data_IF_663989128701
#
_entry.id   IF_663989128701
#
_cell.length_a   1.000
_cell.length_b   1.000
_cell.length_c   1.000
_cell.angle_alpha   90.00
_cell.angle_beta   90.00
_cell.angle_gamma   90.00
#
_symmetry.space_group_name_H-M   'P 1'
#
loop_
_entity.id
_entity.type
_entity.pdbx_description
1 polymer ?
#
# COMPACT_ATOMS: atom_id res chain seq x y z
N UNK A 1 5.27 20.40 -15.67
CA UNK A 1 5.06 20.29 -14.24
C UNK A 1 3.42 20.28 -13.69
N UNK A 2 2.65 19.19 -13.50
CA UNK A 2 1.49 18.89 -13.33
C UNK A 2 1.43 19.21 -11.86
N UNK A 3 1.46 20.00 -10.90
CA UNK A 3 1.07 20.10 -9.53
C UNK A 3 -0.39 19.39 -9.72
N UNK A 4 -0.62 18.33 -9.06
CA UNK A 4 -1.82 17.48 -8.19
C UNK A 4 -1.50 18.17 -7.02
N UNK A 5 -2.01 19.53 -6.34
CA UNK A 5 -2.11 19.90 -5.20
C UNK A 5 -3.74 18.63 -5.01
N UNK A 6 -3.57 18.46 -4.19
CA UNK A 6 -4.77 17.39 -3.09
C UNK A 6 -5.82 18.53 -2.90
N UNK A 7 -6.48 19.08 -3.79
CA UNK A 7 -7.47 20.07 -4.12
C UNK A 7 -8.90 19.54 -4.70
N UNK A 8 -9.65 19.34 -4.00
CA UNK A 8 -10.77 18.98 -5.50
C UNK A 8 -10.61 19.57 -6.74
N UNK A 9 -10.38 19.75 -7.36
CA UNK A 9 -10.73 20.78 -8.43
C UNK A 9 -11.92 20.44 -9.17
N UNK A 10 -12.85 21.95 -9.34
CA UNK A 10 -13.97 21.99 -9.14
C UNK A 10 -14.14 21.40 -10.29
N UNK A 11 -14.79 20.13 -10.76
CA UNK A 11 -15.23 19.27 -11.69
C UNK A 11 -16.87 20.15 -11.89
N UNK A 12 -17.21 21.28 -10.82
CA UNK A 12 -18.06 21.32 -10.77
C UNK A 12 -18.79 22.00 -12.39
N UNK A 13 -20.01 21.19 -12.73
CA UNK A 13 -20.66 21.30 -14.30
C UNK A 13 -19.70 20.78 -15.59
N UNK A 14 -18.32 20.30 -14.78
CA UNK A 14 -17.71 19.81 -15.93
C UNK A 14 -18.07 17.80 -16.10
N UNK A 15 -18.21 16.93 -17.16
CA UNK A 15 -18.12 15.56 -17.03
C UNK A 15 -16.58 14.86 -17.14
N UNK A 16 -16.54 14.06 -16.48
CA UNK A 16 -14.52 13.09 -17.07
C UNK A 16 -14.82 12.80 -18.36
N UNK A 17 -15.82 12.48 -19.41
CA UNK A 17 -15.40 12.70 -20.62
C UNK A 17 -15.04 14.14 -20.76
N UNK A 18 -15.45 14.94 -20.75
CA UNK A 18 -15.14 16.93 -20.94
C UNK A 18 -13.73 16.82 -20.63
N UNK A 19 -13.70 17.09 -19.09
CA UNK A 19 -12.05 17.10 -18.43
C UNK A 19 -10.96 16.32 -19.10
N UNK A 20 -11.08 15.42 -19.21
CA UNK A 20 -9.96 14.20 -19.95
C UNK A 20 -9.60 14.70 -21.30
N UNK A 21 -10.81 14.86 -22.10
CA UNK A 21 -10.42 15.57 -23.34
C UNK A 21 -10.37 16.70 -23.88
N UNK A 22 -10.63 17.93 -22.87
CA UNK A 22 -9.58 18.84 -22.28
C UNK A 22 -8.54 18.77 -22.10
N UNK A 23 -8.03 18.13 -21.53
CA UNK A 23 -6.71 18.13 -20.83
C UNK A 23 -5.83 17.39 -22.13
N UNK A 24 -6.20 16.45 -22.86
CA UNK A 24 -5.17 16.05 -23.84
C UNK A 24 -5.43 16.81 -25.18
N UNK A 25 -6.18 17.78 -25.37
CA UNK A 25 -6.59 18.79 -26.21
C UNK A 25 -5.35 19.74 -26.18
N UNK A 26 -5.17 20.28 -25.00
CA UNK A 26 -4.52 21.09 -24.18
C UNK A 26 -2.86 20.80 -24.68
N UNK A 27 -3.00 19.07 -24.58
CA UNK A 27 -1.56 18.86 -24.82
C UNK A 27 -1.29 18.54 -26.38
N UNK A 28 -1.96 18.77 -27.10
CA UNK A 28 -1.82 18.75 -28.73
C UNK A 28 -2.33 17.22 -28.94
N UNK A 29 -3.07 17.18 -28.88
CA UNK A 29 -3.76 15.44 -29.32
C UNK A 29 -4.66 16.49 -30.64
N UNK A 30 -4.53 15.55 -31.78
CA UNK A 30 -5.65 15.83 -32.64
C UNK A 30 -6.46 15.20 -32.62
N UNK A 31 -7.69 16.28 -32.67
CA UNK A 31 -9.61 15.97 -32.42
C UNK A 31 -9.42 14.12 -32.47
N UNK A 32 -9.53 13.46 -33.43
CA UNK A 32 -9.70 12.13 -33.59
C UNK A 32 -9.13 10.64 -33.04
N UNK A 33 -7.36 11.37 -32.38
CA UNK A 33 -7.16 10.69 -31.35
C UNK A 33 -7.83 11.02 -30.16
N UNK A 34 -7.64 11.96 -30.07
CA UNK A 34 -8.32 12.59 -28.35
C UNK A 34 -9.46 11.76 -27.93
N UNK A 35 -10.56 11.69 -29.27
CA UNK A 35 -11.91 10.74 -29.17
C UNK A 35 -11.40 9.61 -28.45
N UNK A 36 -10.46 8.81 -29.42
CA UNK A 36 -10.20 7.41 -28.74
C UNK A 36 -9.34 7.51 -27.81
N UNK A 37 -8.50 8.11 -27.80
CA UNK A 37 -7.93 7.91 -26.23
C UNK A 37 -9.04 8.67 -25.11
N UNK A 38 -9.40 9.09 -24.79
CA UNK A 38 -10.46 9.39 -23.93
C UNK A 38 -10.95 8.25 -23.80
N UNK A 39 -11.78 7.54 -24.77
CA UNK A 39 -12.44 6.47 -24.55
C UNK A 39 -11.93 5.03 -23.99
N UNK A 40 -11.11 4.98 -24.33
CA UNK A 40 -10.24 3.97 -24.02
C UNK A 40 -9.90 4.36 -22.16
N UNK A 41 -9.59 5.34 -22.05
CA UNK A 41 -9.51 5.66 -20.13
C UNK A 41 -10.55 5.66 -20.18
N UNK A 42 -11.49 6.12 -20.04
CA UNK A 42 -12.89 5.87 -19.28
C UNK A 42 -13.09 4.15 -19.16
N UNK A 43 -12.78 3.13 -20.32
CA UNK A 43 -13.58 2.15 -20.70
C UNK A 43 -12.10 1.45 -19.88
N UNK A 44 -10.47 1.82 -19.52
CA UNK A 44 -9.59 0.95 -18.87
C UNK A 44 -9.95 1.21 -17.29
N UNK A 45 -10.60 2.93 -17.21
CA UNK A 45 -10.56 2.81 -15.84
C UNK A 45 -12.15 2.47 -15.14
N UNK A 46 -13.16 2.13 -15.71
CA UNK A 46 -14.51 1.75 -15.68
C UNK A 46 -15.44 3.20 -14.95
N UNK A 47 -15.24 4.08 -16.28
CA UNK A 47 -15.88 4.96 -15.39
C UNK A 47 -16.66 4.99 -17.02
N UNK A 48 -17.42 4.65 -17.16
CA UNK A 48 -18.07 4.59 -17.87
C UNK A 48 -19.46 4.79 -18.12
N UNK A 49 -20.21 4.43 -16.70
CA UNK A 49 -21.41 4.87 -16.04
C UNK A 49 -21.58 6.01 -15.64
N UNK A 50 -20.20 7.17 -15.47
CA UNK A 50 -19.83 7.88 -14.60
C UNK A 50 -19.26 9.54 -16.26
N UNK A 51 -18.94 8.93 -17.49
CA UNK A 51 -18.48 9.65 -18.11
C UNK A 51 -19.04 10.87 -18.44
N UNK A 52 -20.58 10.85 -18.66
CA UNK A 52 -21.39 11.68 -18.90
C UNK A 52 -21.73 13.14 -17.88
N UNK A 53 -21.76 11.99 -16.45
CA UNK A 53 -22.46 12.69 -15.22
C UNK A 53 -21.69 14.52 -14.44
N UNK A 54 -21.85 15.10 -14.35
CA UNK A 54 -21.40 16.30 -14.15
C UNK A 54 -20.82 16.13 -12.88
N UNK A 55 -20.24 16.80 -12.83
CA UNK A 55 -18.77 16.43 -11.70
C UNK A 55 -19.73 16.51 -10.30
N UNK A 56 -20.36 17.98 -10.00
CA UNK A 56 -21.12 17.78 -8.80
C UNK A 56 -21.98 16.61 -8.68
N UNK A 57 -22.34 15.56 -9.20
CA UNK A 57 -22.91 14.00 -8.51
C UNK A 57 -21.77 12.93 -8.61
N UNK A 58 -20.63 13.49 -8.66
CA UNK A 58 -19.69 12.94 -8.67
C UNK A 58 -19.48 12.14 -7.23
N UNK A 59 -18.52 10.84 -6.62
CA UNK A 59 -18.02 10.43 -5.54
C UNK A 59 -16.64 11.14 -5.74
N UNK A 60 -15.75 11.30 -4.15
CA UNK A 60 -14.69 11.53 -4.24
C UNK A 60 -13.39 10.64 -4.90
N UNK A 61 -13.69 9.27 -5.38
CA UNK A 61 -13.32 8.72 -5.69
C UNK A 61 -13.37 8.51 -7.14
N UNK A 62 -14.39 8.76 -7.87
CA UNK A 62 -14.46 9.27 -8.92
C UNK A 62 -13.98 10.39 -9.47
N UNK A 63 -13.79 11.55 -9.42
CA UNK A 63 -13.38 12.80 -8.96
C UNK A 63 -11.71 12.69 -8.94
N UNK A 64 -11.21 11.70 -8.40
CA UNK A 64 -9.84 11.62 -8.22
C UNK A 64 -9.47 10.55 -9.39
N UNK A 65 -10.14 9.57 -9.68
CA UNK A 65 -9.81 8.68 -11.03
C UNK A 65 -10.32 9.62 -12.16
N UNK A 66 -10.98 10.71 -12.35
CA UNK A 66 -10.96 11.40 -13.31
C UNK A 66 -10.20 12.13 -13.60
N UNK A 67 -9.28 12.80 -12.46
CA UNK A 67 -7.80 13.94 -12.34
C UNK A 67 -7.00 12.89 -12.80
N UNK A 68 -7.06 11.83 -12.06
CA UNK A 68 -5.60 10.81 -12.72
C UNK A 68 -5.60 10.17 -14.67
N UNK A 69 -7.29 10.64 -14.91
CA UNK A 69 -7.09 9.98 -16.69
C UNK A 69 -6.91 11.48 -17.41
N UNK A 70 -7.25 12.61 -16.80
CA UNK A 70 -6.60 13.69 -17.41
C UNK A 70 -5.17 13.92 -17.21
N UNK A 71 -4.54 13.09 -16.21
CA UNK A 71 -3.39 13.37 -16.43
C UNK A 71 -2.13 12.09 -17.33
N UNK A 72 -2.59 11.64 -17.51
CA UNK A 72 -2.35 9.85 -17.84
C UNK A 72 -2.59 10.00 -19.17
N UNK A 73 -4.03 10.08 -19.62
CA UNK A 73 -4.29 10.05 -20.90
C UNK A 73 -3.79 10.01 -22.24
N UNK A 74 -3.01 11.46 -22.32
CA UNK A 74 -1.80 12.18 -23.06
C UNK A 74 -0.90 11.62 -23.02
N UNK A 75 -0.02 10.87 -23.94
CA UNK A 75 1.25 10.04 -24.14
C UNK A 75 2.40 11.47 -23.74
N UNK A 76 2.98 10.89 -22.58
CA UNK A 76 4.71 12.05 -22.09
C UNK A 76 5.44 10.85 -21.61
N UNK A 77 6.78 11.70 -22.00
CA UNK A 77 7.81 10.98 -21.21
C UNK A 77 8.12 10.27 -20.31
N UNK A 78 7.27 11.60 -19.20
CA UNK A 78 7.80 11.46 -17.40
C UNK A 78 6.28 11.11 -16.86
N UNK A 79 6.06 10.92 -16.09
CA UNK A 79 4.50 10.92 -14.99
C UNK A 79 4.76 10.96 -13.98
N UNK A 80 4.38 11.95 -13.14
CA UNK A 80 4.43 12.10 -11.57
C UNK A 80 3.40 12.05 -11.08
N UNK A 81 3.08 11.64 -10.19
CA UNK A 81 1.98 11.45 -9.39
C UNK A 81 2.49 11.56 -7.97
N UNK A 82 1.23 11.99 -6.71
CA UNK A 82 1.22 12.17 -5.35
C UNK A 82 0.19 11.59 -5.36
N UNK A 83 0.59 10.38 -3.98
CA UNK A 83 -1.22 9.86 -3.48
C UNK A 83 -2.10 9.26 -4.76
N UNK A 84 -1.68 9.07 -5.89
CA UNK A 84 -2.73 9.04 -6.86
C UNK A 84 -3.73 7.41 -6.50
N UNK A 85 -3.89 6.58 -5.47
CA UNK A 85 -4.83 5.60 -5.13
C UNK A 85 -5.44 6.04 -3.86
N UNK A 86 -5.05 6.82 -3.38
CA UNK A 86 -6.03 7.69 -2.20
C UNK A 86 -7.68 7.83 -2.66
N UNK A 87 -8.16 7.61 -1.46
CA UNK A 87 -9.79 7.55 -1.78
C UNK A 87 -10.42 6.51 -3.04
N UNK A 88 -9.56 6.06 -3.72
CA UNK A 88 -10.05 4.96 -4.79
C UNK A 88 -10.25 3.86 -4.11
N UNK A 89 -11.45 3.12 -4.43
CA UNK A 89 -12.05 1.67 -3.88
C UNK A 89 -10.83 0.69 -4.66
N UNK A 90 -10.77 -0.58 -3.98
CA UNK A 90 -9.28 -1.28 -3.96
C UNK A 90 -10.10 -1.85 -5.90
N UNK A 91 -10.97 -2.35 -5.84
CA UNK A 91 -11.13 -2.55 -7.09
C UNK A 91 -10.19 -1.77 -8.66
N UNK A 92 -10.99 -0.31 -8.07
CA UNK A 92 -10.14 0.63 -9.05
C UNK A 92 -8.74 0.99 -9.22
N UNK A 93 -7.99 0.83 -8.11
CA UNK A 93 -7.12 1.03 -8.03
C UNK A 93 -5.81 0.18 -8.76
N UNK A 94 -6.45 -0.98 -8.52
CA UNK A 94 -5.94 -2.58 -9.72
C UNK A 94 -5.90 -1.48 -11.08
N UNK A 95 -7.12 -0.76 -11.97
CA UNK A 95 -7.45 -0.53 -13.07
C UNK A 95 -6.36 0.70 -13.15
N UNK A 96 -5.98 1.51 -11.90
CA UNK A 96 -5.13 2.65 -12.15
C UNK A 96 -3.95 2.15 -12.37
N UNK A 97 -3.31 1.33 -11.70
CA UNK A 97 -1.87 0.54 -10.88
C UNK A 97 -1.43 -0.16 -12.92
N UNK A 98 -2.76 -0.88 -13.27
CA UNK A 98 -2.43 -1.21 -14.94
C UNK A 98 -2.37 -0.27 -16.01
N UNK A 99 -2.89 0.99 -15.66
CA UNK A 99 -2.75 2.19 -16.42
C UNK A 99 -1.14 2.41 -16.82
N UNK A 100 -0.58 2.42 -15.47
CA UNK A 100 0.64 3.00 -15.03
C UNK A 100 1.67 1.88 -15.73
N UNK A 101 1.20 1.02 -15.73
CA UNK A 101 2.47 -0.07 -16.37
C UNK A 101 1.87 -0.45 -17.74
N UNK A 102 1.14 -0.24 -18.16
CA UNK A 102 0.96 0.27 -19.80
C UNK A 102 1.79 1.69 -20.25
N UNK A 103 2.07 2.50 -19.61
CA UNK A 103 3.14 3.49 -19.81
C UNK A 103 4.11 3.72 -19.95
N UNK A 104 4.87 2.81 -18.67
CA UNK A 104 5.87 2.36 -18.42
C UNK A 104 6.04 1.56 -19.43
N UNK A 105 5.39 0.47 -20.04
CA UNK A 105 5.72 -0.15 -21.54
C UNK A 105 6.00 0.14 -22.10
N UNK A 106 5.44 1.39 -22.72
CA UNK A 106 5.60 2.07 -23.91
C UNK A 106 7.02 3.16 -23.95
N UNK A 107 7.53 3.02 -23.21
CA UNK A 107 8.47 3.66 -22.26
C UNK A 107 8.52 4.60 -22.00
N UNK A 108 7.88 5.25 -21.01
CA UNK A 108 7.49 5.61 -20.28
C UNK A 108 8.11 6.03 -18.85
N UNK A 109 8.98 6.74 -17.60
CA UNK A 109 9.26 6.79 -16.81
C UNK A 109 8.18 7.36 -15.45
N UNK A 110 7.73 6.17 -14.79
CA UNK A 110 6.54 6.24 -13.72
C UNK A 110 7.23 6.84 -12.49
N UNK A 111 6.79 8.40 -11.66
CA UNK A 111 6.87 8.49 -10.45
C UNK A 111 5.92 8.64 -9.93
N UNK A 112 6.16 7.58 -8.73
CA UNK A 112 5.28 8.03 -7.77
C UNK A 112 5.17 8.29 -6.54
N UNK A 113 4.61 9.65 -5.62
CA UNK A 113 4.91 9.48 -4.55
C UNK A 113 4.05 8.39 -3.24
N UNK A 114 3.92 7.72 -2.66
CA UNK A 114 2.85 7.36 -1.37
C UNK A 114 3.31 6.78 -0.24
N UNK A 115 2.81 6.65 0.49
CA UNK A 115 2.76 5.71 1.82
C UNK A 115 2.80 4.50 1.77
N UNK A 116 1.72 3.71 0.90
CA UNK A 116 1.11 2.48 0.73
C UNK A 116 2.27 1.73 0.25
N UNK A 117 3.25 1.43 1.00
CA UNK A 117 4.08 -0.01 0.89
C UNK A 117 3.62 -1.09 0.06
N UNK A 118 2.25 -1.85 0.42
CA UNK A 118 1.84 -2.48 -0.04
C UNK A 118 2.13 -2.41 -1.92
N UNK A 119 1.39 -1.45 -1.94
CA UNK A 119 1.17 -1.21 -3.20
C UNK A 119 2.80 -1.17 -4.38
N UNK A 120 3.58 -0.61 -3.66
CA UNK A 120 4.54 -0.09 -3.61
C UNK A 120 5.59 -1.65 -4.41
N UNK A 121 5.10 -2.88 -2.98
CA UNK A 121 5.98 -3.93 -3.17
C UNK A 121 5.50 -4.39 -4.30
N UNK A 122 3.86 -4.30 -4.95
CA UNK A 122 3.11 -5.38 -5.81
C UNK A 122 3.35 -4.57 -6.79
N UNK A 123 3.55 -3.05 -7.51
CA UNK A 123 3.76 -3.07 -8.15
C UNK A 123 4.90 -2.36 -8.99
N UNK A 124 5.84 -1.55 -8.28
CA UNK A 124 6.67 -0.81 -8.63
C UNK A 124 8.01 -1.64 -8.81
N UNK A 125 8.64 -1.07 -10.05
CA UNK A 125 9.98 -1.92 -10.29
C UNK A 125 11.29 -1.26 -9.21
N UNK A 126 11.19 -0.23 -8.80
CA UNK A 126 12.66 0.09 -7.94
C UNK A 126 11.73 1.19 -7.03
N UNK A 127 12.02 1.33 -5.25
CA UNK A 127 11.91 2.20 -4.67
C UNK A 127 12.68 3.05 -4.01
N UNK A 128 12.48 4.41 -3.93
CA UNK A 128 13.16 5.00 -2.63
C UNK A 128 12.68 5.24 -1.79
N UNK A 129 13.44 4.90 -0.87
CA UNK A 129 12.98 5.64 0.80
C UNK A 129 13.92 6.91 1.01
N UNK A 130 12.80 8.00 1.48
CA UNK A 130 13.27 8.96 2.07
C UNK A 130 12.92 9.29 3.48
N UNK A 131 13.88 9.64 4.41
CA UNK A 131 14.25 10.04 5.87
C UNK A 131 14.43 10.82 6.57
N UNK A 132 13.77 11.64 6.48
CA UNK A 132 14.01 13.48 7.08
C UNK A 132 14.67 14.26 6.43
N UNK A 133 14.35 14.04 4.79
CA UNK A 133 14.98 14.18 3.72
C UNK A 133 16.23 13.78 2.99
N UNK A 134 16.57 12.55 3.68
CA UNK A 134 17.78 11.68 3.05
C UNK A 134 17.42 10.64 2.25
N UNK A 135 17.66 9.97 1.38
CA UNK A 135 17.43 8.86 0.51
C UNK A 135 18.32 7.91 1.59
N UNK A 136 17.65 7.18 2.08
CA UNK A 136 18.03 6.14 2.90
C UNK A 136 18.20 4.88 2.47
N UNK A 137 17.00 4.76 1.21
CA UNK A 137 17.51 3.36 0.15
C UNK A 137 17.12 3.71 -1.36
N UNK A 138 17.63 3.50 -2.22
CA UNK A 138 17.48 3.26 -3.41
C UNK A 138 17.70 1.85 -4.12
N UNK A 139 16.75 1.18 -4.24
CA UNK A 139 16.65 -0.67 -4.66
C UNK A 139 15.51 -1.21 -5.90
N UNK A 140 15.70 -2.03 -6.45
CA UNK A 140 14.62 -3.06 -7.12
C UNK A 140 13.77 -3.25 -5.90
N UNK A 141 12.47 -3.09 -6.61
CA UNK A 141 11.25 -3.97 -5.26
C UNK A 141 11.85 -5.58 -5.40
N UNK A 142 12.44 -6.34 -6.20
CA UNK A 142 12.67 -7.26 -6.37
C UNK A 142 13.67 -8.06 -5.57
N UNK A 143 14.45 -6.95 -5.25
CA UNK A 143 15.67 -7.13 -3.87
C UNK A 143 14.67 -7.29 -2.46
N UNK A 144 13.28 -6.97 -2.55
CA UNK A 144 12.80 -7.11 -1.20
C UNK A 144 12.36 -8.48 -0.50
N UNK A 145 12.63 -9.49 -1.19
CA UNK A 145 12.54 -11.09 -1.02
C UNK A 145 14.02 -11.33 -1.41
N UNK A 146 14.95 -11.12 -1.35
CA UNK A 146 16.58 -11.58 -1.54
C UNK A 146 17.80 -11.42 -0.35
N UNK A 147 16.92 -10.63 0.32
CA UNK A 147 17.71 -10.17 1.61
C UNK A 147 17.11 -11.64 2.92
N UNK A 148 17.61 -12.47 2.85
CA UNK A 148 17.60 -13.55 3.90
C UNK A 148 16.06 -13.64 3.91
N UNK A 149 15.57 -14.30 3.43
CA UNK A 149 13.92 -14.98 3.47
C UNK A 149 13.66 -14.70 4.62
N UNK A 150 13.28 -13.91 5.36
CA UNK A 150 12.69 -13.43 6.45
C UNK A 150 11.24 -13.53 6.39
N UNK A 151 10.70 -14.24 7.02
CA UNK A 151 9.26 -14.78 7.13
C UNK A 151 8.24 -13.46 8.28
N UNK A 152 7.56 -13.16 8.58
CA UNK A 152 6.55 -12.39 9.60
C UNK A 152 5.65 -13.27 9.93
N UNK A 153 5.93 -13.61 11.24
CA UNK A 153 5.19 -14.54 12.69
C UNK A 153 4.62 -13.77 13.40
N UNK A 154 3.08 -13.86 12.85
CA UNK A 154 2.17 -12.70 13.79
C UNK A 154 1.42 -14.29 14.27
N UNK A 155 0.90 -14.03 15.61
CA UNK A 155 0.75 -14.41 17.04
C UNK A 155 0.13 -14.07 17.81
N UNK A 156 -1.33 -14.35 17.99
CA UNK A 156 -2.06 -14.27 19.20
C UNK A 156 -2.14 -15.11 20.51
N UNK A 157 -1.34 -15.02 21.43
CA UNK A 157 -1.24 -15.70 22.74
C UNK A 157 -0.65 -15.00 24.28
N UNK A 158 -0.46 -15.70 24.87
CA UNK A 158 -1.08 -15.45 26.39
C UNK A 158 0.51 -14.68 26.68
N UNK A 159 0.99 -13.49 27.40
CA UNK A 159 2.05 -13.30 27.91
C UNK A 159 3.08 -13.76 28.05
N UNK A 160 3.02 -14.96 28.62
CA UNK A 160 3.78 -15.80 29.69
C UNK A 160 4.74 -16.52 28.51
N UNK A 161 3.36 -17.04 27.27
CA UNK A 161 4.04 -17.88 26.29
C UNK A 161 5.02 -17.21 25.19
N UNK A 162 4.87 -15.61 25.30
CA UNK A 162 5.29 -14.98 24.52
C UNK A 162 6.59 -14.29 24.76
N UNK A 163 7.09 -14.20 26.14
CA UNK A 163 8.04 -14.32 27.33
C UNK A 163 9.14 -15.63 27.22
N UNK A 164 8.69 -16.92 26.81
CA UNK A 164 9.09 -18.09 26.50
C UNK A 164 10.12 -18.04 25.40
N UNK A 165 9.06 -17.82 24.25
CA UNK A 165 9.05 -17.75 22.77
C UNK A 165 10.34 -16.64 22.98
N UNK A 166 10.19 -15.45 22.96
CA UNK A 166 11.22 -14.69 22.94
C UNK A 166 12.41 -14.42 23.40
N UNK A 167 12.61 -15.85 24.66
CA UNK A 167 13.65 -16.12 25.46
C UNK A 167 14.32 -17.44 24.45
N UNK A 168 13.79 -18.06 23.32
CA UNK A 168 14.52 -19.03 22.62
C UNK A 168 14.64 -18.31 21.45
N UNK A 169 14.27 -17.76 20.97
CA UNK A 169 14.90 -17.26 19.89
C UNK A 169 15.83 -15.24 20.28
N UNK A 170 15.96 -15.53 21.19
CA UNK A 170 16.63 -14.15 21.39
C UNK A 170 16.15 -12.76 20.60
N UNK A 171 14.88 -12.37 19.94
CA UNK A 171 14.55 -11.45 19.69
C UNK A 171 13.59 -10.80 20.36
N UNK A 172 13.33 -9.35 20.76
CA UNK A 172 12.02 -8.27 21.07
C UNK A 172 10.95 -8.77 20.33
N UNK A 173 10.16 -9.63 21.31
CA UNK A 173 8.77 -9.57 20.32
C UNK A 173 7.90 -8.37 20.84
N UNK A 174 7.72 -7.31 19.61
CA UNK A 174 6.84 -5.90 19.87
C UNK A 174 5.49 -6.40 19.35
N UNK A 175 4.48 -5.53 20.33
CA UNK A 175 3.00 -5.55 19.97
C UNK A 175 2.82 -5.35 19.07
N UNK A 176 1.86 -5.86 18.21
CA UNK A 176 1.60 -4.98 16.77
C UNK A 176 0.47 -4.23 17.25
N UNK A 177 1.01 -2.74 15.98
CA UNK A 177 -0.11 -1.58 16.65
C UNK A 177 -1.47 -2.05 15.97
N UNK A 178 -2.66 -2.21 17.26
CA UNK A 178 -3.95 -2.13 16.19
C UNK A 178 -4.88 -3.15 16.72
N UNK A 179 -4.57 -3.88 17.57
CA UNK A 179 -6.22 -4.94 18.50
C UNK A 179 -6.68 -4.91 19.17
N UNK A 180 -5.99 -4.39 20.19
CA UNK A 180 -6.61 -3.59 21.76
C UNK A 180 -5.89 -2.35 22.59
N UNK A 181 -7.01 -1.35 22.43
CA UNK A 181 -6.26 -0.10 23.02
C UNK A 181 -5.47 -0.37 24.13
N UNK A 182 -4.41 0.29 24.62
CA UNK A 182 -3.85 -0.03 25.59
C UNK A 182 -4.41 0.11 26.90
N UNK A 183 -5.41 0.82 26.75
CA UNK A 183 -6.68 1.90 28.16
C UNK A 183 -7.05 -0.02 28.08
N UNK A 184 -7.43 -0.16 27.64
CA UNK A 184 -8.66 -2.02 27.98
C UNK A 184 -7.45 -3.05 28.23
N UNK A 185 -6.53 -2.65 27.36
CA UNK A 185 -5.71 -3.76 28.53
C UNK A 185 -5.25 -3.77 29.86
N UNK A 186 -4.77 -1.94 29.77
CA UNK A 186 -4.34 -1.79 31.26
C UNK A 186 -5.68 -2.40 32.22
N UNK A 187 -6.80 -1.44 31.78
CA UNK A 187 -8.02 -1.89 32.35
C UNK A 187 -8.27 -3.04 32.92
N UNK A 188 -7.81 -4.10 31.97
CA UNK A 188 -8.79 -5.35 32.39
C UNK A 188 -7.37 -6.32 33.16
N UNK A 189 -6.68 -6.37 33.26
CA UNK A 189 -4.96 -6.48 33.79
C UNK A 189 -4.97 -5.68 35.13
N UNK A 190 -5.47 -4.74 35.40
CA UNK A 190 -5.75 -3.68 36.98
C UNK A 190 -6.86 -4.79 37.38
N UNK A 191 -8.18 -5.23 36.85
CA UNK A 191 -9.39 -6.13 37.11
C UNK A 191 -8.95 -7.92 37.75
N UNK A 192 -7.09 -8.02 37.24
CA UNK A 192 -6.73 -9.22 37.99
C UNK A 192 -6.49 -10.68 36.62
N UNK A 193 -6.91 -10.02 35.19
CA UNK A 193 -7.21 -10.68 34.30
C UNK A 193 -5.41 -11.10 33.37
N UNK A 194 -4.89 -11.70 33.90
CA UNK A 194 -3.62 -11.71 33.28
C UNK A 194 -3.27 -12.83 31.66
N UNK A 195 -4.50 -13.57 31.52
CA UNK A 195 -4.64 -14.66 30.64
C UNK A 195 -4.97 -14.06 29.05
N UNK A 196 -5.28 -12.49 28.70
CA UNK A 196 -5.84 -12.03 27.61
C UNK A 196 -4.89 -12.25 26.32
N UNK A 197 -4.88 -13.16 25.24
CA UNK A 197 -4.20 -13.23 24.30
C UNK A 197 -4.32 -11.80 23.88
N UNK A 198 -2.80 -11.23 23.19
CA UNK A 198 -2.17 -10.20 22.39
C UNK A 198 -2.12 -10.96 21.08
N UNK A 199 -2.22 -10.13 20.15
CA UNK A 199 -1.56 -9.99 18.61
C UNK A 199 0.04 -9.33 18.61
N UNK A 200 0.92 -10.39 18.20
CA UNK A 200 2.64 -9.88 18.31
C UNK A 200 2.98 -10.14 16.89
N UNK A 201 3.85 -9.71 16.41
CA UNK A 201 4.33 -9.49 15.68
C UNK A 201 5.91 -9.67 15.16
N UNK A 202 6.88 -10.93 14.71
CA UNK A 202 8.04 -10.63 14.39
C UNK A 202 8.21 -11.20 13.34
N UNK A 203 9.60 -10.36 13.00
CA UNK A 203 10.03 -11.01 11.78
C UNK A 203 11.23 -11.61 12.07
N UNK A 204 11.10 -12.88 11.39
CA UNK A 204 12.61 -14.28 11.62
C UNK A 204 13.10 -14.44 10.07
N UNK A 205 14.07 -14.76 10.49
CA UNK A 205 14.87 -15.41 9.24
C UNK A 205 14.40 -16.59 9.64
N UNK A 206 15.07 -17.74 8.17
CA UNK A 206 14.39 -19.47 7.97
C UNK A 206 14.44 -20.02 8.89
N UNK A 207 15.78 -19.67 9.56
CA UNK A 207 16.70 -20.74 11.11
C UNK A 207 15.61 -20.47 12.19
N UNK A 208 15.18 -19.21 12.44
CA UNK A 208 14.42 -18.55 13.63
C UNK A 208 13.17 -19.38 13.33
N UNK A 209 12.39 -19.05 12.36
CA UNK A 209 11.25 -19.67 12.51
C UNK A 209 10.84 -21.61 12.09
N UNK A 210 12.20 -22.12 11.77
CA UNK A 210 12.28 -23.49 11.97
C UNK A 210 12.16 -23.38 13.68
N UNK A 211 13.20 -22.94 14.45
CA UNK A 211 12.86 -22.76 15.89
C UNK A 211 11.47 -22.57 16.58
N UNK A 212 11.06 -21.43 15.90
CA UNK A 212 10.36 -20.93 16.68
C UNK A 212 8.73 -21.96 16.40
N UNK A 213 8.29 -22.73 14.98
CA UNK A 213 7.22 -23.26 15.04
C UNK A 213 7.15 -24.60 15.73
N UNK A 214 7.95 -25.48 16.59
CA UNK A 214 7.34 -26.44 17.16
C UNK A 214 7.14 -26.04 18.66
N UNK A 215 7.52 -24.40 18.57
CA UNK A 215 6.98 -24.06 20.48
C UNK A 215 5.53 -23.81 19.90
N UNK A 216 5.33 -22.74 18.98
CA UNK A 216 4.15 -22.20 18.73
C UNK A 216 2.71 -23.46 18.41
N UNK A 217 3.15 -24.50 17.62
CA UNK A 217 2.10 -25.67 17.69
C UNK A 217 2.04 -26.38 18.97
N UNK A 218 3.14 -26.44 20.19
CA UNK A 218 2.96 -26.93 21.46
C UNK A 218 2.21 -26.27 22.41
N UNK A 219 2.10 -24.86 22.02
CA UNK A 219 1.66 -23.23 22.53
C UNK A 219 0.03 -23.59 22.29
N UNK A 220 -0.29 -23.69 20.90
CA UNK A 220 -1.87 -24.27 20.46
C UNK A 220 -2.34 -25.38 21.37
N UNK A 221 -1.90 -26.21 21.06
CA UNK A 221 -2.04 -27.83 21.99
C UNK A 221 -2.16 -27.87 23.69
N UNK A 222 -1.65 -26.61 24.09
CA UNK A 222 -1.52 -25.93 25.61
C UNK A 222 -2.51 -25.35 25.96
N UNK A 223 -3.20 -24.34 24.71
CA UNK A 223 -4.23 -23.34 24.91
C UNK A 223 -3.47 -21.97 25.01
N UNK A 224 -2.57 -21.75 25.24
CA UNK A 224 -1.76 -20.43 25.44
C UNK A 224 -1.69 -19.52 23.71
N UNK A 225 -1.68 -20.38 22.84
CA UNK A 225 -1.75 -19.54 21.24
C UNK A 225 -3.27 -19.97 20.92
N UNK A 226 -3.79 -18.83 20.51
CA UNK A 226 -4.50 -18.74 20.15
C UNK A 226 -5.29 -19.04 18.38
N UNK A 227 -3.67 -17.88 17.58
CA UNK A 227 -4.04 -18.13 16.38
C UNK A 227 -2.23 -17.83 15.80
N UNK A 228 -1.90 -18.50 14.88
CA UNK A 228 -0.94 -17.73 14.33
C UNK A 228 -1.00 -17.54 12.48
N UNK A 229 0.33 -16.73 11.93
CA UNK A 229 -0.09 -16.48 11.16
C UNK A 229 1.19 -16.43 10.45
N UNK A 230 1.60 -16.69 9.45
CA UNK A 230 2.84 -16.59 9.05
C UNK A 230 3.26 -16.13 7.17
N UNK A 231 3.67 -15.08 7.27
CA UNK A 231 3.66 -14.47 5.89
C UNK A 231 5.31 -14.18 5.47
N UNK A 232 5.66 -13.92 4.08
CA UNK A 232 6.67 -13.05 3.58
C UNK A 232 7.09 -12.13 4.49
N UNK A 233 8.18 -11.79 5.20
CA UNK A 233 8.36 -10.09 4.90
C UNK A 233 8.00 -9.29 4.40
N UNK A 234 7.12 -8.05 4.39
CA UNK A 234 7.14 -6.98 3.58
C UNK A 234 7.58 -6.01 3.65
N UNK A 235 7.60 -5.03 3.15
CA UNK A 235 8.12 -3.38 3.03
C UNK A 235 7.75 -3.03 4.37
N UNK A 236 6.35 -3.24 4.68
CA UNK A 236 6.24 -2.33 5.88
C UNK A 236 6.68 -3.28 6.93
N UNK A 237 6.75 -4.44 6.80
CA UNK A 237 7.24 -5.01 8.02
C UNK A 237 8.97 -4.61 8.64
N UNK A 238 9.91 -4.01 7.21
CA UNK A 238 11.00 -3.96 7.57
C UNK A 238 10.74 -2.56 7.55
N UNK A 239 10.08 -1.63 7.22
CA UNK A 239 10.09 -0.15 7.10
C UNK A 239 10.99 0.37 8.36
N UNK A 240 10.35 -0.48 9.96
CA UNK A 240 11.08 0.54 11.23
C UNK A 240 12.61 0.09 11.09
N UNK A 241 12.70 -0.76 10.68
CA UNK A 241 14.29 -1.17 10.97
C UNK A 241 15.25 -0.33 9.95
N UNK A 242 14.68 -0.25 8.20
CA UNK A 242 15.50 0.58 7.34
C UNK A 242 15.60 1.82 7.56
N UNK A 243 14.29 2.57 8.64
CA UNK A 243 14.38 3.78 9.24
C UNK A 243 15.47 3.80 10.22
N UNK A 244 15.15 3.11 11.18
CA UNK A 244 16.41 2.93 12.84
C UNK A 244 17.72 2.87 12.60
N UNK A 245 18.48 2.43 11.13
CA UNK A 245 19.97 1.81 10.94
C UNK A 245 20.72 2.55 10.94
N UNK A 246 20.64 3.96 11.44
CA UNK A 246 21.29 5.12 10.73
C UNK A 246 21.17 5.95 12.36
#
# INVERSE_FOLDING_TARGET
MCDHAAGTSSLEGVTPRQAIATAVRIRGLKPKQAKRAVQETLDTLDLGDWADRPGHKLSGGIKRLTSFGMAVTAPAPIYLFDEPTNDVDPVRRELLWRMLRMRAEQGATVLIVTHNLLEVERHADRYLLFNKGLLVRDEPTSALGLEEAKSTLSITATPEFLQELSSVLDVKISPSPGNISDTEYIEKRAEGDFTIPREFTVTLSTDELELALPHVLSGIRAGCVESYRIGSASLADNYEEMINHD
#
